data_IF_173971373048
#
_entry.id   IF_173971373048
#
_cell.length_a   1.000
_cell.length_b   1.000
_cell.length_c   1.000
_cell.angle_alpha   90.00
_cell.angle_beta   90.00
_cell.angle_gamma   90.00
#
_symmetry.space_group_name_H-M   'P 1'
#
loop_
_entity.id
_entity.type
_entity.pdbx_description
1 polymer ?
#
# COMPACT_ATOMS: atom_id res chain seq x y z
N UNK A 1 -14.49 -14.36 -27.83
CA UNK A 1 -13.41 -13.65 -28.60
C UNK A 1 -12.57 -14.88 -29.81
N UNK A 2 -12.89 -14.52 -30.89
CA UNK A 2 -12.74 -15.95 -31.93
C UNK A 2 -11.13 -15.99 -31.98
N UNK A 3 -10.15 -15.26 -32.04
CA UNK A 3 -8.43 -15.77 -32.27
C UNK A 3 -8.03 -14.37 -31.24
N UNK A 4 -6.84 -14.44 -30.63
CA UNK A 4 -6.02 -14.22 -29.72
C UNK A 4 -3.78 -14.20 -30.30
N UNK A 5 -4.15 -13.51 -31.01
CA UNK A 5 -2.28 -13.61 -31.69
C UNK A 5 -1.95 -15.30 -31.58
N UNK A 6 -2.29 -16.04 -33.19
CA UNK A 6 -2.85 -17.06 -32.69
C UNK A 6 -3.39 -18.66 -31.58
N UNK A 7 -4.07 -17.58 -30.86
CA UNK A 7 -4.42 -18.52 -29.70
C UNK A 7 -6.00 -19.11 -30.12
N UNK A 8 -6.62 -20.10 -30.54
CA UNK A 8 -7.76 -20.73 -31.24
C UNK A 8 -8.54 -20.85 -29.80
N UNK A 9 -9.94 -21.25 -30.00
CA UNK A 9 -11.12 -21.30 -29.00
C UNK A 9 -10.43 -22.75 -28.84
N UNK A 10 -10.08 -23.42 -29.46
CA UNK A 10 -9.83 -25.68 -29.22
C UNK A 10 -8.26 -24.92 -27.82
N UNK A 11 -8.01 -23.85 -27.55
CA UNK A 11 -6.50 -23.82 -27.10
C UNK A 11 -6.52 -22.94 -25.78
N UNK A 12 -7.59 -22.90 -25.54
CA UNK A 12 -8.11 -22.11 -24.45
C UNK A 12 -8.98 -22.74 -23.65
N UNK A 13 -8.14 -23.82 -22.91
CA UNK A 13 -8.97 -24.34 -21.99
C UNK A 13 -9.81 -23.47 -20.83
N UNK A 14 -10.79 -23.24 -20.55
CA UNK A 14 -11.41 -22.38 -19.32
C UNK A 14 -11.96 -23.16 -18.44
N UNK A 15 -11.01 -23.23 -17.62
CA UNK A 15 -11.86 -23.17 -16.02
C UNK A 15 -12.97 -22.49 -15.69
N UNK A 16 -14.03 -22.99 -16.09
CA UNK A 16 -15.06 -22.03 -15.06
C UNK A 16 -15.22 -22.76 -13.25
N UNK A 17 -14.75 -21.68 -12.20
CA UNK A 17 -14.60 -22.13 -10.99
C UNK A 17 -16.24 -21.76 -10.58
N UNK A 18 -16.70 -22.41 -10.12
CA UNK A 18 -18.15 -22.21 -9.35
C UNK A 18 -17.61 -21.65 -8.60
N UNK A 19 -17.97 -20.06 -7.70
CA UNK A 19 -17.57 -19.90 -6.77
C UNK A 19 -18.77 -19.98 -5.91
N UNK A 20 -18.98 -21.07 -4.93
CA UNK A 20 -20.00 -21.51 -4.20
C UNK A 20 -19.78 -20.35 -3.12
N UNK A 21 -20.89 -19.10 -2.97
CA UNK A 21 -21.24 -18.40 -1.95
C UNK A 21 -21.92 -18.73 -1.50
N UNK A 22 -21.40 -19.69 0.00
CA UNK A 22 -22.18 -20.22 0.96
C UNK A 22 -22.97 -18.79 1.63
N UNK A 23 -24.27 -18.37 1.58
CA UNK A 23 -24.65 -17.66 2.00
C UNK A 23 -25.03 -18.03 4.09
N UNK A 24 -23.96 -18.02 4.37
CA UNK A 24 -23.80 -18.07 5.75
C UNK A 24 -24.75 -16.83 6.24
N UNK A 25 -25.80 -16.80 6.59
CA UNK A 25 -26.42 -16.17 7.26
C UNK A 25 -25.55 -14.93 7.94
N UNK A 26 -25.38 -13.67 7.70
CA UNK A 26 -24.54 -12.86 8.45
C UNK A 26 -25.51 -12.36 9.65
N UNK A 27 -25.41 -13.13 10.67
CA UNK A 27 -25.86 -12.89 11.56
C UNK A 27 -25.09 -11.54 12.16
N UNK A 28 -26.18 -10.68 12.37
CA UNK A 28 -25.53 -9.40 12.56
C UNK A 28 -24.99 -8.90 14.02
N UNK A 29 -23.64 -9.30 13.44
CA UNK A 29 -22.93 -9.21 14.60
C UNK A 29 -23.02 -7.53 15.33
N UNK A 30 -24.06 -7.80 16.58
CA UNK A 30 -23.84 -6.65 17.43
C UNK A 30 -22.39 -5.95 17.39
N UNK A 31 -22.17 -4.55 17.42
CA UNK A 31 -21.17 -4.15 17.28
C UNK A 31 -20.59 -4.26 18.93
N UNK A 32 -19.12 -5.22 18.79
CA UNK A 32 -18.51 -5.26 20.12
C UNK A 32 -17.92 -4.91 21.01
N UNK A 33 -17.93 -3.06 20.43
CA UNK A 33 -17.11 -2.05 20.36
C UNK A 33 -17.65 -0.75 20.29
N UNK A 34 -18.05 -0.05 21.03
CA UNK A 34 -18.42 1.33 21.15
C UNK A 34 -17.86 2.22 20.44
N UNK A 35 -18.15 2.32 19.45
CA UNK A 35 -17.24 2.74 17.88
C UNK A 35 -16.97 4.91 18.54
N UNK A 36 -17.35 5.24 19.94
CA UNK A 36 -16.47 6.44 20.45
C UNK A 36 -15.19 5.76 21.21
N UNK A 37 -15.31 4.46 21.32
CA UNK A 37 -14.10 4.39 22.30
C UNK A 37 -13.31 3.04 21.42
N UNK A 38 -13.18 3.25 19.99
CA UNK A 38 -12.64 2.80 18.74
C UNK A 38 -11.56 4.05 18.42
N UNK A 39 -10.30 3.43 17.89
CA UNK A 39 -9.06 4.19 17.12
C UNK A 39 -8.41 4.09 15.98
N UNK A 40 -9.39 4.30 14.45
CA UNK A 40 -9.17 5.79 14.37
C UNK A 40 -11.03 6.02 14.81
N UNK A 41 -11.37 7.09 15.04
CA UNK A 41 -12.84 7.49 14.86
C UNK A 41 -13.59 8.30 13.87
N UNK A 42 -12.28 8.89 12.83
CA UNK A 42 -12.79 9.88 11.90
C UNK A 42 -11.66 10.12 10.92
N UNK A 43 -11.51 10.61 10.32
CA UNK A 43 -10.60 10.73 9.11
C UNK A 43 -9.50 11.45 9.68
N UNK A 44 -9.67 12.25 10.77
CA UNK A 44 -8.64 13.21 11.04
C UNK A 44 -7.68 11.91 12.20
N UNK A 45 -7.91 11.44 12.26
CA UNK A 45 -7.04 10.40 13.21
C UNK A 45 -6.68 9.25 12.82
N UNK A 46 -7.17 9.05 11.44
CA UNK A 46 -6.90 8.02 10.64
C UNK A 46 -4.79 7.76 10.39
N UNK A 47 -4.01 8.71 10.51
CA UNK A 47 -2.36 8.63 10.21
C UNK A 47 -2.12 9.52 11.49
N UNK A 48 -1.42 8.89 12.68
CA UNK A 48 -0.36 9.35 13.76
C UNK A 48 0.73 10.15 12.95
N UNK A 49 0.90 10.60 11.58
CA UNK A 49 2.14 11.04 11.27
C UNK A 49 1.43 12.01 10.19
N UNK A 50 1.86 12.84 10.56
CA UNK A 50 2.03 14.05 9.35
C UNK A 50 3.11 13.47 8.27
N UNK A 51 3.17 14.07 7.19
CA UNK A 51 4.21 13.69 5.93
C UNK A 51 4.33 15.18 5.14
N UNK A 52 5.76 14.91 5.42
CA UNK A 52 6.20 16.39 4.66
C UNK A 52 7.18 15.34 3.52
N UNK A 53 6.99 16.00 2.28
CA UNK A 53 7.41 15.86 1.02
C UNK A 53 8.34 16.20 1.16
N UNK A 54 9.91 15.54 0.65
CA UNK A 54 10.98 16.01 -0.14
C UNK A 54 11.23 16.41 -1.57
N UNK A 55 11.65 16.88 -2.29
CA UNK A 55 11.82 17.41 -3.57
C UNK A 55 13.12 16.03 -3.71
N UNK A 56 13.22 15.61 -4.58
CA UNK A 56 13.74 14.58 -5.31
C UNK A 56 13.86 14.10 -6.76
N UNK A 57 13.24 15.33 -7.31
CA UNK A 57 13.12 15.61 -8.84
C UNK A 57 13.77 14.90 -9.74
N UNK A 58 15.50 15.68 -9.04
CA UNK A 58 16.99 15.03 -10.23
C UNK A 58 16.46 13.63 -9.88
N UNK A 59 17.00 12.95 -8.56
CA UNK A 59 16.69 11.40 -8.81
C UNK A 59 16.08 10.86 -9.47
N UNK A 60 14.79 11.33 -9.63
CA UNK A 60 13.41 10.53 -10.18
C UNK A 60 13.57 10.38 -11.70
N UNK A 61 13.69 12.25 -12.10
CA UNK A 61 14.21 12.02 -13.65
C UNK A 61 15.69 11.29 -14.28
N UNK A 62 16.35 10.63 -12.96
CA UNK A 62 17.41 9.57 -13.66
C UNK A 62 17.08 8.29 -13.81
N UNK A 63 15.80 8.13 -12.93
CA UNK A 63 15.36 6.67 -13.65
C UNK A 63 15.50 5.81 -14.32
N UNK A 64 16.19 4.71 -15.47
CA UNK A 64 15.85 5.04 -16.65
C UNK A 64 15.69 3.14 -15.94
N UNK A 65 15.10 2.49 -16.88
CA UNK A 65 15.43 0.94 -17.51
C UNK A 65 15.12 0.15 -16.11
N UNK A 66 13.91 0.59 -15.30
CA UNK A 66 14.01 0.05 -13.92
C UNK A 66 12.37 -0.32 -13.76
N UNK A 67 12.28 -0.96 -12.61
CA UNK A 67 11.13 -1.26 -11.89
C UNK A 67 10.92 -0.20 -10.86
N UNK A 68 9.90 0.83 -11.00
CA UNK A 68 9.72 2.12 -10.31
C UNK A 68 8.36 1.55 -9.22
N UNK A 69 8.37 0.76 -8.00
CA UNK A 69 7.48 0.26 -6.92
C UNK A 69 7.27 1.81 -6.28
N UNK A 70 5.64 2.05 -6.73
CA UNK A 70 5.05 3.68 -6.27
C UNK A 70 4.14 2.89 -4.85
N UNK A 71 4.57 3.14 -3.78
CA UNK A 71 4.38 2.51 -2.38
C UNK A 71 2.64 3.47 -2.09
N UNK A 72 2.67 5.52 -2.31
CA UNK A 72 1.19 5.54 -1.96
C UNK A 72 1.08 6.67 -3.32
N UNK A 73 -0.19 7.10 -3.81
CA UNK A 73 -0.53 7.73 -4.35
C UNK A 73 0.72 9.29 -4.29
N UNK A 74 0.15 9.90 -3.01
CA UNK A 74 0.66 11.14 -2.33
C UNK A 74 2.18 11.36 -3.23
N UNK A 75 2.70 9.98 -3.15
CA UNK A 75 4.24 9.95 -4.13
C UNK A 75 4.18 10.70 -5.52
N UNK A 76 3.26 10.43 -6.00
CA UNK A 76 3.31 11.57 -7.03
C UNK A 76 2.09 12.35 -7.43
N UNK A 77 2.68 13.14 -6.33
CA UNK A 77 2.38 14.57 -6.50
C UNK A 77 3.42 15.72 -6.77
N UNK A 78 3.69 15.88 -7.71
CA UNK A 78 4.58 17.04 -8.22
C UNK A 78 6.06 16.31 -8.56
N UNK A 79 6.41 15.25 -8.83
CA UNK A 79 7.44 14.76 -9.81
C UNK A 79 7.31 14.75 -11.31
N UNK A 80 8.61 14.21 -11.49
CA UNK A 80 8.40 14.66 -13.11
C UNK A 80 7.93 13.25 -14.25
N UNK A 81 7.92 13.19 -15.13
CA UNK A 81 7.18 12.02 -15.86
C UNK A 81 8.38 10.81 -15.67
N UNK A 82 8.00 9.49 -15.74
CA UNK A 82 9.44 8.87 -15.49
C UNK A 82 9.72 8.36 -16.95
N UNK A 83 10.45 8.15 -17.66
CA UNK A 83 11.12 7.47 -18.39
C UNK A 83 10.19 6.41 -19.19
N UNK A 84 10.21 6.42 -20.38
CA UNK A 84 9.18 5.51 -20.87
C UNK A 84 9.79 3.74 -20.79
N UNK A 85 11.37 3.51 -20.31
CA UNK A 85 11.96 2.26 -20.67
C UNK A 85 11.61 1.69 -18.88
N UNK A 86 11.05 2.47 -18.39
CA UNK A 86 10.39 2.44 -16.84
C UNK A 86 9.19 1.31 -16.08
N UNK A 87 9.17 0.61 -15.47
CA UNK A 87 8.02 -0.13 -15.26
C UNK A 87 7.35 0.55 -14.80
N UNK A 88 5.94 0.54 -14.53
CA UNK A 88 5.79 1.28 -12.92
C UNK A 88 4.74 0.03 -12.54
N UNK A 89 4.80 -0.07 -11.38
CA UNK A 89 4.31 -1.02 -10.47
C UNK A 89 3.47 -0.11 -9.10
N UNK A 90 2.29 -0.48 -8.59
CA UNK A 90 2.05 0.11 -7.46
C UNK A 90 1.38 -0.69 -5.95
N UNK A 91 1.51 -0.32 -4.90
CA UNK A 91 1.38 -0.86 -3.90
C UNK A 91 -0.25 -1.76 -3.65
N UNK A 92 -0.95 -1.30 -4.20
CA UNK A 92 -2.56 -1.46 -4.30
C UNK A 92 -3.45 -0.82 -5.56
N UNK A 93 -4.52 -0.90 -5.35
CA UNK A 93 -5.43 -0.30 -6.89
C UNK A 93 -5.85 0.85 -6.07
N UNK A 94 -5.81 1.98 -5.04
CA UNK A 94 -6.20 2.68 -4.79
C UNK A 94 -4.88 3.46 -5.49
N UNK A 95 -4.05 3.38 -5.14
CA UNK A 95 -2.71 3.80 -5.73
C UNK A 95 -2.46 4.02 -7.81
N UNK A 96 -3.03 2.88 -8.09
CA UNK A 96 -3.18 2.46 -9.15
C UNK A 96 -4.36 3.48 -10.15
N UNK A 97 -5.21 2.97 -9.52
CA UNK A 97 -6.32 4.01 -10.58
C UNK A 97 -6.03 5.83 -10.07
N UNK A 98 -5.35 6.01 -8.57
CA UNK A 98 -4.88 7.29 -8.66
C UNK A 98 -3.92 7.59 -9.79
N UNK A 99 -2.92 6.83 -9.97
CA UNK A 99 -1.66 7.05 -11.15
C UNK A 99 -1.88 7.14 -12.28
N UNK A 100 -3.00 5.85 -12.58
CA UNK A 100 -3.97 6.36 -14.28
C UNK A 100 -4.56 7.55 -14.71
N UNK A 101 -5.56 7.90 -13.20
CA UNK A 101 -6.02 9.18 -13.27
C UNK A 101 -5.28 10.74 -13.63
N UNK A 102 -3.64 10.62 -13.59
CA UNK A 102 -2.85 11.27 -13.90
C UNK A 102 -2.02 10.94 -15.09
N UNK A 103 -2.59 10.37 -15.54
CA UNK A 103 -2.17 9.79 -17.12
C UNK A 103 -0.81 8.62 -17.14
N UNK A 104 -0.54 8.10 -16.20
CA UNK A 104 0.71 7.05 -15.85
C UNK A 104 0.42 5.71 -16.21
N UNK A 105 1.16 4.85 -17.52
CA UNK A 105 0.35 3.72 -17.63
C UNK A 105 1.32 3.05 -16.48
N UNK A 106 -0.03 2.51 -15.52
CA UNK A 106 0.65 1.19 -14.43
C UNK A 106 0.62 -0.05 -15.20
N UNK A 107 1.67 -0.79 -15.15
CA UNK A 107 1.80 -2.34 -15.21
C UNK A 107 1.52 -3.49 -14.75
N UNK A 108 1.59 -2.99 -13.36
CA UNK A 108 0.71 -3.77 -11.92
C UNK A 108 0.54 -3.38 -10.63
N UNK A 109 0.13 -4.53 -9.72
CA UNK A 109 -0.02 -3.80 -8.42
C UNK A 109 0.17 -5.26 -7.52
N UNK A 110 0.93 -5.19 -6.59
CA UNK A 110 0.97 -5.88 -5.17
C UNK A 110 0.06 -6.28 -4.47
N UNK A 111 -1.30 -5.59 -4.72
CA UNK A 111 -2.30 -5.39 -4.39
C UNK A 111 -2.38 -5.51 -2.35
N UNK A 112 -1.75 -4.75 -2.35
CA UNK A 112 -1.39 -4.95 -0.63
C UNK A 112 -0.35 -5.67 -0.08
N UNK A 113 -0.07 -7.06 -0.74
CA UNK A 113 0.72 -8.38 -0.49
C UNK A 113 2.10 -7.49 -0.19
N UNK A 114 3.27 -6.33 -0.26
CA UNK A 114 4.09 -5.85 0.09
C UNK A 114 5.23 -6.11 -1.37
N UNK A 115 6.80 -5.84 -0.74
CA UNK A 115 7.27 -5.85 -1.73
C UNK A 115 7.54 -6.91 -1.97
N UNK A 116 8.11 -8.40 -1.45
CA UNK A 116 7.62 -9.56 -1.92
C UNK A 116 7.58 -9.94 -3.07
N UNK A 117 5.94 -9.49 -3.43
CA UNK A 117 5.49 -10.19 -4.55
C UNK A 117 6.25 -9.07 -5.82
N UNK A 118 7.31 -7.94 -5.87
CA UNK A 118 7.24 -7.42 -6.35
C UNK A 118 9.03 -8.28 -7.35
N UNK A 119 9.32 -8.51 -6.76
CA UNK A 119 10.40 -9.58 -6.18
C UNK A 119 10.01 -11.24 -7.61
N UNK A 120 8.70 -11.13 -7.13
CA UNK A 120 8.45 -12.47 -8.67
C UNK A 120 8.13 -11.77 -10.10
N UNK A 121 8.06 -10.72 -10.19
CA UNK A 121 7.81 -9.89 -10.96
C UNK A 121 9.19 -9.57 -11.85
N UNK A 122 9.91 -10.25 -11.73
CA UNK A 122 11.49 -10.09 -12.13
C UNK A 122 11.56 -11.21 -13.51
N UNK A 123 10.73 -11.58 -13.08
CA UNK A 123 10.52 -13.11 -14.25
C UNK A 123 10.22 -12.59 -15.63
N UNK A 124 8.60 -11.95 -15.22
CA UNK A 124 8.09 -11.11 -16.61
C UNK A 124 9.05 -9.74 -16.80
N UNK A 125 9.31 -9.25 -16.21
CA UNK A 125 9.94 -8.11 -17.09
C UNK A 125 11.86 -7.87 -17.04
N UNK A 126 12.25 -9.23 -16.58
CA UNK A 126 13.75 -9.30 -16.99
C UNK A 126 14.76 -8.62 -15.47
N UNK A 127 15.71 -8.81 -15.50
CA UNK A 127 16.40 -8.73 -14.20
C UNK A 127 16.42 -7.00 -14.47
N UNK A 128 15.70 -6.50 -14.41
CA UNK A 128 15.70 -4.52 -14.07
C UNK A 128 15.90 -4.58 -12.47
N UNK A 129 16.54 -3.24 -12.40
CA UNK A 129 16.51 -2.43 -10.77
C UNK A 129 15.30 -2.66 -10.61
N UNK A 130 15.09 -2.44 -8.94
CA UNK A 130 14.08 -2.36 -8.57
C UNK A 130 14.28 -1.13 -7.46
N UNK A 131 13.26 0.05 -8.06
CA UNK A 131 13.46 1.98 -7.05
C UNK A 131 11.67 1.42 -6.08
N UNK A 132 12.34 1.60 -5.35
CA UNK A 132 10.96 2.05 -4.27
C UNK A 132 10.72 3.47 -3.67
N UNK A 133 9.73 4.27 -4.52
CA UNK A 133 9.40 5.49 -3.96
C UNK A 133 8.68 5.10 -2.59
N UNK A 134 9.13 6.11 -1.40
CA UNK A 134 8.47 5.40 -0.23
C UNK A 134 8.80 6.42 0.68
N UNK A 135 8.81 6.20 2.01
CA UNK A 135 9.07 7.60 2.88
C UNK A 135 10.23 7.15 3.78
N UNK A 136 11.45 8.06 4.41
CA UNK A 136 12.28 7.66 5.01
C UNK A 136 12.07 7.55 6.46
N UNK A 137 12.35 6.60 6.79
CA UNK A 137 12.43 6.05 8.10
C UNK A 137 13.76 6.06 8.90
N UNK A 138 13.88 5.78 10.07
CA UNK A 138 15.17 5.62 11.28
C UNK A 138 15.27 4.00 10.86
N UNK A 139 14.31 3.20 10.52
CA UNK A 139 14.81 1.88 10.50
C UNK A 139 15.07 1.15 8.73
N UNK A 140 14.83 1.84 8.02
CA UNK A 140 14.60 1.65 6.45
C UNK A 140 15.63 2.03 4.90
N UNK A 141 16.81 2.40 5.29
CA UNK A 141 17.56 2.78 4.10
C UNK A 141 17.62 1.66 3.45
N UNK A 142 16.50 0.87 2.87
CA UNK A 142 16.99 -0.25 1.91
C UNK A 142 17.91 0.24 0.68
N UNK A 143 18.46 -0.47 0.49
CA UNK A 143 19.33 -0.23 -0.94
C UNK A 143 18.45 -0.23 -2.12
N UNK A 144 18.38 0.69 -2.88
CA UNK A 144 17.54 1.00 -4.41
C UNK A 144 15.72 1.66 -3.45
N UNK A 145 15.69 2.83 -2.41
CA UNK A 145 14.55 3.32 -1.97
C UNK A 145 14.90 4.45 -2.28
N UNK A 146 14.00 5.74 -2.53
CA UNK A 146 14.19 7.38 -3.05
C UNK A 146 13.06 7.86 -2.11
N UNK A 147 13.11 8.74 -0.75
CA UNK A 147 12.32 8.94 0.06
C UNK A 147 12.14 10.42 0.05
N UNK A 148 10.77 10.17 -0.99
CA UNK A 148 9.93 11.14 -1.33
C UNK A 148 9.32 12.27 -0.59
N UNK A 149 8.81 11.29 0.60
CA UNK A 149 8.38 12.27 2.37
C UNK A 149 9.02 11.84 3.23
N UNK A 150 8.94 12.37 4.41
CA UNK A 150 9.23 12.57 5.85
C UNK A 150 8.18 12.22 6.67
N UNK A 151 8.20 11.44 7.67
CA UNK A 151 7.46 11.32 8.71
C UNK A 151 7.51 12.34 9.68
N UNK A 152 6.89 12.98 10.16
CA UNK A 152 6.74 14.12 10.88
C UNK A 152 6.53 13.15 12.73
N UNK A 153 7.01 14.05 13.43
CA UNK A 153 6.55 13.44 14.84
C UNK A 153 5.04 12.46 14.89
N UNK A 154 5.02 11.40 15.69
CA UNK A 154 3.51 11.02 15.72
C UNK A 154 2.87 11.90 16.37
N UNK A 155 2.09 11.95 16.27
CA UNK A 155 0.93 12.99 17.31
C UNK A 155 -0.49 11.65 17.80
N UNK A 156 -0.68 10.97 18.85
CA UNK A 156 -1.88 10.31 19.38
C UNK A 156 -2.65 11.30 19.57
N UNK A 157 -3.81 11.32 19.45
CA UNK A 157 -5.00 11.11 20.37
C UNK A 157 -5.02 11.34 22.03
N UNK A 158 -5.39 12.45 23.18
CA UNK A 158 -4.95 12.85 24.03
C UNK A 158 -5.64 11.59 25.11
N UNK A 159 -6.80 10.91 24.48
CA UNK A 159 -7.61 9.56 25.05
C UNK A 159 -7.51 8.43 24.28
N UNK A 160 -6.02 8.57 23.61
CA UNK A 160 -5.63 7.31 22.68
C UNK A 160 -5.36 5.98 23.76
N UNK A 161 -5.23 5.94 25.50
CA UNK A 161 -5.21 4.84 26.23
C UNK A 161 -6.49 4.69 26.77
N UNK A 162 -7.55 5.44 26.84
CA UNK A 162 -9.11 5.23 27.10
C UNK A 162 -9.50 4.45 26.03
N UNK A 163 -9.06 4.22 24.81
CA UNK A 163 -10.10 3.55 23.72
C UNK A 163 -9.81 1.74 23.85
N UNK A 164 -10.70 1.40 23.48
CA UNK A 164 -10.92 -0.15 23.96
C UNK A 164 -10.52 -1.09 22.52
N UNK A 165 -10.50 -0.59 20.91
CA UNK A 165 -10.23 -0.97 20.40
C UNK A 165 -9.54 0.16 18.87
N UNK A 166 -8.44 -0.95 18.28
CA UNK A 166 -7.41 -0.66 17.48
C UNK A 166 -7.87 -1.06 15.95
N UNK A 167 -8.05 -0.12 14.87
CA UNK A 167 -7.29 -0.70 13.38
C UNK A 167 -6.67 0.11 13.02
N UNK A 168 -5.73 -0.12 12.90
CA UNK A 168 -3.80 0.20 11.95
C UNK A 168 -4.33 -0.27 10.26
N UNK A 169 -3.67 1.11 10.17
CA UNK A 169 -3.55 1.17 8.96
C UNK A 169 -2.02 0.58 8.42
N UNK A 170 -1.14 0.52 9.24
CA UNK A 170 0.16 0.59 8.82
C UNK A 170 0.59 -0.08 10.08
N UNK A 171 2.32 -1.21 9.88
CA UNK A 171 2.75 -1.60 11.24
C UNK A 171 3.49 -0.66 11.90
N UNK A 172 4.10 0.33 10.96
CA UNK A 172 4.96 1.55 11.78
C UNK A 172 3.69 1.90 12.85
N UNK A 173 2.86 2.45 12.10
CA UNK A 173 1.72 3.29 13.26
C UNK A 173 1.70 2.75 14.07
N UNK A 174 1.40 1.14 13.88
CA UNK A 174 1.23 0.45 15.39
C UNK A 174 2.52 0.17 16.59
N UNK A 175 3.49 -0.02 15.93
CA UNK A 175 4.88 0.02 16.45
C UNK A 175 4.77 1.19 17.75
N UNK A 176 4.83 2.38 16.92
CA UNK A 176 5.13 3.45 17.59
C UNK A 176 4.62 4.07 18.36
N UNK A 177 3.15 3.54 18.32
CA UNK A 177 1.92 4.00 19.57
C UNK A 177 2.24 3.13 19.94
N UNK A 178 2.31 1.66 20.17
CA UNK A 178 2.58 0.66 21.40
C UNK A 178 4.26 1.38 22.16
N UNK A 179 5.10 1.79 21.49
CA UNK A 179 5.80 2.70 22.02
C UNK A 179 6.19 3.68 23.09
N UNK A 180 5.01 4.29 22.67
CA UNK A 180 4.61 5.61 23.40
C UNK A 180 3.35 5.04 24.68
N UNK A 181 2.78 4.58 24.39
CA UNK A 181 1.52 4.12 25.34
C UNK A 181 1.80 2.66 25.03
N UNK A 182 2.41 1.96 25.63
CA UNK A 182 2.74 0.10 25.76
C UNK A 182 0.65 0.20 26.74
N UNK A 183 0.44 0.75 27.48
CA UNK A 183 -0.95 0.28 27.89
C UNK A 183 -1.95 -0.27 26.92
N UNK A 184 -1.82 0.46 25.63
CA UNK A 184 -2.88 -0.45 24.44
C UNK A 184 -2.21 -1.29 24.03
N UNK A 185 -0.70 -2.02 24.47
CA UNK A 185 -0.42 -3.28 23.31
C UNK A 185 -2.17 -4.36 24.21
N UNK A 186 -2.44 -4.43 25.56
CA UNK A 186 -3.07 -5.57 25.86
C UNK A 186 -4.67 -4.92 25.76
N UNK A 187 -5.28 -4.07 24.59
CA UNK A 187 -6.50 -3.81 24.18
C UNK A 187 -6.68 -4.69 22.77
N UNK A 188 -7.82 -4.31 22.43
CA UNK A 188 -8.43 -5.25 21.05
C UNK A 188 -7.68 -4.78 19.60
N UNK A 189 -6.84 -5.39 18.97
CA UNK A 189 -6.25 -4.86 17.33
C UNK A 189 -6.85 -5.37 16.22
N UNK A 190 -6.69 -4.81 15.30
CA UNK A 190 -7.63 -5.01 14.45
C UNK A 190 -6.41 -4.29 12.85
N UNK A 191 -6.47 -5.04 12.10
CA UNK A 191 -5.71 -4.19 10.60
C UNK A 191 -6.41 -4.88 9.38
N UNK A 192 -6.42 -4.00 8.26
CA UNK A 192 -6.75 -4.71 6.80
C UNK A 192 -6.21 -5.95 6.61
N UNK A 193 -6.74 -6.57 5.39
CA UNK A 193 -5.63 -7.91 4.55
C UNK A 193 -4.60 -7.12 4.05
N UNK A 194 -3.91 -8.10 4.04
CA UNK A 194 -2.45 -7.38 3.80
C UNK A 194 -1.19 -7.56 4.97
N UNK A 195 -0.37 -6.90 4.55
CA UNK A 195 0.88 -7.20 5.36
C UNK A 195 1.07 -6.30 6.10
N UNK A 196 -0.30 -5.80 6.94
CA UNK A 196 -0.09 -4.86 8.62
C UNK A 196 -0.08 -5.41 9.28
#
# INVERSE_FOLDING_TARGET
VKSINGLTEDNIKLETFEMIVSSKERTSLKPIVNISKAFPIGRNEQSIFKRLQTNRNNEISKIKNSIVYITRKTVLTHIPKFDESCILITSGVKTWKSSAKRGYWISGTSDSLGQSEITKLKTLFGEKNIIKLTFSNEFSTSKGSIDLYKLKEPKCPKDIEQREAFFWMSPYAFRTAVKMYPSILNKRHSCGMGNT
#
